data_IF_031555511965
#
_entry.id   IF_031555511965
#
_cell.length_a   1.000
_cell.length_b   1.000
_cell.length_c   1.000
_cell.angle_alpha   90.00
_cell.angle_beta   90.00
_cell.angle_gamma   90.00
#
_symmetry.space_group_name_H-M   'P 1'
#
loop_
_entity.id
_entity.type
_entity.pdbx_description
1 polymer ?
#
# COMPACT_ATOMS: atom_id res chain seq x y z
N UNK A 1 19.04 -14.59 -7.08
CA UNK A 1 17.89 -16.14 -6.06
C UNK A 1 16.68 -15.68 -4.92
N UNK A 2 15.56 -16.25 -5.24
CA UNK A 2 14.57 -16.27 -4.36
C UNK A 2 15.07 -16.86 -3.25
N UNK A 3 14.92 -15.73 -2.14
CA UNK A 3 15.14 -16.38 -0.45
C UNK A 3 14.55 -17.02 0.22
N UNK A 4 13.15 -16.32 0.49
CA UNK A 4 11.78 -17.00 0.99
C UNK A 4 10.72 -16.26 -0.22
N UNK A 5 9.68 -17.28 0.50
CA UNK A 5 8.33 -16.51 -0.09
C UNK A 5 6.62 -17.24 0.82
N UNK A 6 6.28 -16.36 1.11
CA UNK A 6 5.16 -16.29 2.13
C UNK A 6 3.71 -15.55 1.06
N UNK A 7 2.73 -16.21 1.59
CA UNK A 7 1.19 -15.92 1.57
C UNK A 7 1.17 -14.82 2.06
N UNK A 8 1.67 -14.43 3.42
CA UNK A 8 1.18 -12.96 4.15
C UNK A 8 2.76 -12.41 4.14
N UNK A 9 1.91 -11.23 4.05
CA UNK A 9 2.30 -9.85 4.47
C UNK A 9 3.76 -9.94 5.56
N UNK A 10 3.15 -10.39 7.00
CA UNK A 10 3.67 -10.51 8.28
C UNK A 10 5.00 -11.41 7.78
N UNK A 11 4.81 -12.39 7.16
CA UNK A 11 5.63 -13.40 6.71
C UNK A 11 6.43 -12.69 6.13
N UNK A 12 6.47 -11.94 5.15
CA UNK A 12 7.71 -11.40 4.27
C UNK A 12 8.29 -9.98 4.89
N UNK A 13 7.40 -9.70 6.02
CA UNK A 13 8.53 -8.72 7.20
C UNK A 13 8.95 -9.33 7.75
N UNK A 14 8.69 -10.71 8.49
CA UNK A 14 9.87 -11.45 9.59
C UNK A 14 11.20 -11.85 8.50
N UNK A 15 10.79 -12.06 7.54
CA UNK A 15 12.05 -12.65 6.62
C UNK A 15 13.11 -11.38 6.48
N UNK A 16 12.45 -10.17 5.93
CA UNK A 16 13.06 -9.00 6.02
C UNK A 16 13.89 -8.64 7.42
N UNK A 17 13.51 -8.40 8.01
CA UNK A 17 13.80 -8.15 9.39
C UNK A 17 14.53 -9.18 10.11
N UNK A 18 14.30 -10.44 9.81
CA UNK A 18 15.73 -11.24 9.82
C UNK A 18 16.72 -11.44 8.84
N UNK A 19 17.17 -10.70 8.11
CA UNK A 19 18.13 -10.45 6.99
C UNK A 19 18.19 -11.71 5.94
N UNK A 20 17.30 -12.14 5.70
CA UNK A 20 17.28 -12.89 4.75
C UNK A 20 17.47 -12.50 3.09
N UNK A 21 16.76 -11.41 3.34
CA UNK A 21 17.00 -10.42 1.51
C UNK A 21 16.27 -9.35 1.74
N UNK A 22 16.13 -8.70 0.76
CA UNK A 22 15.36 -7.49 0.30
C UNK A 22 14.01 -7.56 -0.38
N UNK A 23 13.18 -6.85 -0.39
CA UNK A 23 11.65 -7.52 -0.80
C UNK A 23 11.32 -5.99 -1.80
N UNK A 24 10.21 -5.71 -2.55
CA UNK A 24 9.99 -4.67 -3.20
C UNK A 24 8.36 -4.38 -2.41
N UNK A 25 8.19 -3.46 -1.44
CA UNK A 25 6.67 -3.35 -1.44
C UNK A 25 6.50 -1.44 -0.98
N UNK A 26 5.40 -1.05 -1.01
CA UNK A 26 5.00 0.10 -0.53
C UNK A 26 5.72 0.15 0.91
N UNK A 27 5.74 1.19 1.24
CA UNK A 27 6.32 1.85 2.70
C UNK A 27 4.55 2.23 3.71
N UNK A 28 3.85 1.51 3.44
CA UNK A 28 2.47 1.36 3.78
C UNK A 28 2.36 0.08 4.80
N UNK A 29 2.29 0.12 5.89
CA UNK A 29 2.17 -0.77 7.17
C UNK A 29 3.98 -1.46 7.23
N UNK A 30 4.98 -0.11 6.76
CA UNK A 30 6.51 -0.64 7.13
C UNK A 30 6.74 -0.63 8.47
N UNK A 31 7.22 -2.09 9.23
CA UNK A 31 7.51 -2.28 10.73
C UNK A 31 8.56 -1.14 10.92
N UNK A 32 8.59 -0.67 12.31
CA UNK A 32 9.63 -0.10 13.11
C UNK A 32 11.52 -0.77 12.86
N UNK A 33 11.03 -2.10 12.83
CA UNK A 33 12.67 -2.91 12.86
C UNK A 33 12.84 -2.99 11.64
N UNK A 34 12.35 -2.71 10.36
CA UNK A 34 12.91 -2.31 9.32
C UNK A 34 12.70 -0.83 8.50
N UNK A 35 13.75 -0.82 7.44
CA UNK A 35 13.89 0.34 6.78
C UNK A 35 13.12 0.01 5.35
N UNK A 36 12.84 1.49 4.39
CA UNK A 36 12.97 1.78 3.00
C UNK A 36 14.10 1.76 2.61
N UNK A 37 14.31 1.39 1.29
CA UNK A 37 15.55 1.59 0.71
C UNK A 37 15.58 2.80 -0.49
N UNK A 38 16.25 3.90 -0.34
CA UNK A 38 15.97 4.78 -1.36
C UNK A 38 16.46 4.08 -3.07
N UNK A 39 16.26 4.41 -3.80
CA UNK A 39 16.61 4.27 -5.60
C UNK A 39 18.02 4.72 -5.45
N UNK A 40 18.69 4.03 -6.31
CA UNK A 40 20.71 4.39 -6.22
C UNK A 40 21.06 3.85 -4.91
N UNK A 41 20.20 3.66 -3.83
CA UNK A 41 21.19 2.60 -2.61
C UNK A 41 21.72 1.24 -3.34
N UNK A 42 22.70 0.49 -3.24
CA UNK A 42 23.17 -0.36 -3.46
C UNK A 42 22.93 -0.60 -5.20
N UNK A 43 22.83 0.32 -5.92
CA UNK A 43 22.14 -0.09 -7.34
C UNK A 43 20.78 -0.14 -7.63
N UNK A 44 20.16 0.26 -6.70
CA UNK A 44 18.77 -0.38 -6.98
C UNK A 44 18.12 0.57 -7.78
N UNK A 45 17.15 0.22 -8.89
CA UNK A 45 16.31 1.06 -9.65
C UNK A 45 15.44 1.76 -8.71
N UNK A 46 14.57 3.02 -9.10
CA UNK A 46 13.60 3.74 -8.83
C UNK A 46 12.63 2.66 -8.63
N UNK A 47 11.51 2.38 -8.16
CA UNK A 47 10.20 1.51 -8.50
C UNK A 47 9.11 2.19 -8.90
N UNK A 48 8.00 1.74 -10.07
CA UNK A 48 6.74 2.33 -10.04
C UNK A 48 5.64 2.29 -9.35
N UNK A 49 4.78 3.75 -9.27
CA UNK A 49 3.77 3.45 -8.43
C UNK A 49 2.80 2.36 -8.39
N UNK A 50 2.48 1.90 -7.52
CA UNK A 50 0.96 1.45 -7.08
C UNK A 50 -0.40 1.79 -7.07
N UNK A 51 -1.59 1.32 -7.70
CA UNK A 51 -2.30 1.94 -7.66
C UNK A 51 -3.22 1.42 -6.73
N UNK A 52 -3.98 1.92 -5.99
CA UNK A 52 -5.00 1.57 -4.45
C UNK A 52 -6.51 1.84 -4.95
N UNK A 53 -7.17 0.96 -5.14
CA UNK A 53 -8.92 0.55 -6.08
C UNK A 53 -9.71 0.18 -4.54
N UNK A 54 -10.31 1.41 -4.42
CA UNK A 54 -11.86 0.62 -3.41
C UNK A 54 -12.53 -0.03 -4.58
N UNK A 55 -13.04 -1.40 -4.51
CA UNK A 55 -14.15 -1.51 -5.34
C UNK A 55 -15.28 -2.03 -4.72
N UNK A 56 -16.63 -1.60 -5.42
CA UNK A 56 -17.78 -1.63 -4.98
C UNK A 56 -18.47 -2.92 -6.02
N UNK A 57 -19.78 -3.42 -5.96
CA UNK A 57 -20.22 -4.52 -6.33
C UNK A 57 -21.46 -3.87 -7.45
N UNK A 58 -21.98 -2.97 -7.00
CA UNK A 58 -23.03 -2.66 -7.39
C UNK A 58 -22.35 -0.80 -8.03
N UNK A 59 -23.08 -0.08 -9.29
CA UNK A 59 -22.57 1.16 -9.67
C UNK A 59 -23.16 2.25 -8.97
N UNK A 60 -24.56 1.92 -8.08
CA UNK A 60 -24.85 2.87 -7.00
C UNK A 60 -25.23 1.93 -5.51
N UNK A 61 -23.95 2.50 -4.57
CA UNK A 61 -24.27 2.10 -3.46
C UNK A 61 -25.85 2.84 -2.66
N UNK A 62 -26.10 1.78 -1.92
CA UNK A 62 -27.13 2.09 -0.84
C UNK A 62 -26.86 3.04 0.21
N UNK A 63 -27.06 4.13 1.14
CA UNK A 63 -26.77 5.26 1.25
C UNK A 63 -25.49 4.61 2.79
N UNK A 64 -25.66 3.43 3.50
CA UNK A 64 -24.80 3.04 4.50
C UNK A 64 -23.50 2.65 3.64
N UNK A 65 -23.47 1.56 2.64
CA UNK A 65 -22.70 1.54 1.50
C UNK A 65 -21.41 2.38 1.19
N UNK A 66 -22.50 3.44 0.86
CA UNK A 66 -22.20 4.77 0.48
C UNK A 66 -20.95 5.61 1.13
N UNK A 67 -21.90 5.65 2.89
CA UNK A 67 -20.78 5.62 3.78
C UNK A 67 -19.76 5.06 4.14
N UNK A 68 -19.71 3.82 4.44
CA UNK A 68 -18.58 3.21 4.88
C UNK A 68 -17.46 3.53 3.61
N UNK A 69 -17.86 3.41 2.01
CA UNK A 69 -16.90 3.85 0.81
C UNK A 69 -16.21 5.24 1.62
N UNK A 70 -16.86 5.85 1.84
CA UNK A 70 -16.65 7.77 2.35
C UNK A 70 -15.54 7.82 3.35
N UNK A 71 -15.61 6.45 4.41
CA UNK A 71 -15.12 6.60 5.46
C UNK A 71 -13.47 6.08 5.38
N UNK A 72 -13.75 4.68 4.54
CA UNK A 72 -12.83 3.93 4.23
C UNK A 72 -11.43 4.81 3.20
N UNK A 73 -12.09 5.85 2.49
CA UNK A 73 -11.47 6.61 1.35
C UNK A 73 -10.72 7.51 2.41
N UNK A 74 -11.86 7.99 3.28
CA UNK A 74 -10.95 9.20 4.31
C UNK A 74 -9.74 8.47 5.19
N UNK A 75 -10.02 7.39 5.76
CA UNK A 75 -8.48 6.48 6.25
C UNK A 75 -7.76 6.64 6.02
N UNK A 76 -8.13 6.02 4.19
CA UNK A 76 -6.76 5.66 2.99
C UNK A 76 -5.75 6.77 2.93
N UNK A 77 -6.37 8.13 2.89
CA UNK A 77 -5.80 9.23 2.33
C UNK A 77 -4.89 9.91 3.88
N UNK A 78 -5.70 9.65 5.07
CA UNK A 78 -4.57 9.41 6.28
C UNK A 78 -3.58 8.74 6.22
N UNK A 79 -4.29 7.90 5.97
CA UNK A 79 -2.39 6.45 6.33
C UNK A 79 -1.74 6.58 5.11
N UNK A 80 -2.17 7.13 4.00
CA UNK A 80 -0.82 7.32 2.74
C UNK A 80 0.12 8.05 2.68
N UNK A 81 1.19 7.64 2.14
CA UNK A 81 2.62 8.95 2.26
C UNK A 81 2.42 9.95 1.57
N UNK A 82 2.87 11.07 1.74
CA UNK A 82 2.75 12.23 1.63
C UNK A 82 3.05 12.07 -0.34
N UNK A 83 3.69 11.40 -0.91
CA UNK A 83 4.08 10.78 -2.18
C UNK A 83 2.78 10.47 -2.94
N UNK A 84 1.81 10.22 -1.99
CA UNK A 84 0.34 9.28 -2.91
C UNK A 84 -0.74 10.73 -3.19
N UNK A 85 -1.32 9.74 -4.71
CA UNK A 85 -1.50 11.09 -5.93
C UNK A 85 -3.37 9.94 -5.75
N UNK A 86 -4.12 11.31 -5.30
CA UNK A 86 -5.86 11.22 -5.25
C UNK A 86 -5.95 11.25 -7.05
N UNK A 87 -6.64 10.48 -7.66
CA UNK A 87 -7.46 10.97 -8.67
C UNK A 87 -8.57 11.96 -7.89
N UNK A 88 -8.66 13.39 -9.17
CA UNK A 88 -9.33 14.30 -8.62
C UNK A 88 -10.38 14.83 -8.46
N UNK A 89 -11.50 13.35 -8.46
CA UNK A 89 -12.99 13.18 -8.57
C UNK A 89 -13.16 11.90 -7.36
N UNK A 90 -12.64 11.57 -6.76
CA UNK A 90 -12.55 10.39 -5.44
C UNK A 90 -13.82 10.45 -4.55
N UNK A 91 -13.79 11.53 -4.34
CA UNK A 91 -14.99 12.03 -3.19
C UNK A 91 -16.57 12.53 -4.37
N UNK A 92 -16.59 12.72 -5.51
CA UNK A 92 -17.99 12.47 -5.95
C UNK A 92 -18.33 11.71 -6.56
N UNK A 93 -18.37 10.51 -6.30
CA UNK A 93 -18.63 8.80 -7.14
C UNK A 93 -19.39 8.54 -5.80
N UNK A 94 -19.00 8.51 -4.48
CA UNK A 94 -19.77 7.95 -3.18
C UNK A 94 -21.38 8.66 -3.46
#
# INVERSE_FOLDING_TARGET
RMAFSSPSLGGIWAAVAAGLGLTIRTDIGLPANVRAIAPGVLGLPALPMMALHLHQKDAELDPVAARLAEILLQAALETLPEGARAKENLLKVA
#
